data_IF_764040587422
#
_entry.id   IF_764040587422
#
_cell.length_a   1.000
_cell.length_b   1.000
_cell.length_c   1.000
_cell.angle_alpha   90.00
_cell.angle_beta   90.00
_cell.angle_gamma   90.00
#
_symmetry.space_group_name_H-M   'P 1'
#
loop_
_entity.id
_entity.type
_entity.pdbx_description
1 polymer ?
#
# COMPACT_ATOMS: atom_id res chain seq x y z
N UNK A 1 -18.04 -6.94 -0.57
CA UNK A 1 -16.78 -5.77 0.06
C UNK A 1 -15.98 -6.92 -0.99
N UNK A 2 -14.94 -6.36 -1.53
CA UNK A 2 -13.81 -7.46 -1.95
C UNK A 2 -12.71 -7.39 -1.33
N UNK A 3 -11.82 -8.55 -1.72
CA UNK A 3 -10.49 -8.72 -0.55
C UNK A 3 -9.34 -8.35 -1.36
N UNK A 4 -9.43 -8.29 -2.78
CA UNK A 4 -8.59 -8.05 -3.88
C UNK A 4 -7.79 -6.86 -3.35
N UNK A 5 -6.23 -6.96 -3.07
CA UNK A 5 -5.58 -5.61 -3.13
C UNK A 5 -5.56 -4.31 -4.00
N UNK A 6 -5.47 -5.44 -5.41
CA UNK A 6 -5.73 -4.19 -6.55
C UNK A 6 -7.10 -3.74 -7.00
N UNK A 7 -8.14 -3.97 -5.92
CA UNK A 7 -9.23 -3.13 -6.20
C UNK A 7 -9.12 -2.31 -6.63
N UNK A 8 -9.72 -1.63 -7.77
CA UNK A 8 -10.07 -0.15 -8.43
C UNK A 8 -10.19 0.72 -7.34
N UNK A 9 -11.58 0.61 -6.31
CA UNK A 9 -11.73 1.29 -5.42
C UNK A 9 -11.02 1.83 -4.52
N UNK A 10 -9.43 1.03 -4.43
CA UNK A 10 -8.24 1.71 -3.52
C UNK A 10 -7.41 2.12 -3.70
N UNK A 11 -7.62 2.81 -5.69
CA UNK A 11 -7.07 3.36 -6.23
C UNK A 11 -5.20 3.20 -5.67
N UNK A 12 -4.72 2.08 -5.88
CA UNK A 12 -3.71 1.37 -5.82
C UNK A 12 -2.93 1.77 -6.70
N UNK A 13 -1.40 2.11 -6.06
CA UNK A 13 -0.65 2.52 -7.69
C UNK A 13 0.74 2.58 -6.63
N UNK A 14 1.83 2.71 -7.22
CA UNK A 14 3.17 2.17 -7.29
C UNK A 14 4.15 3.54 -7.18
N UNK A 15 5.09 3.42 -6.17
CA UNK A 15 5.36 4.45 -5.67
C UNK A 15 6.42 4.81 -6.65
N UNK A 16 7.36 5.86 -6.61
CA UNK A 16 8.91 6.25 -7.15
C UNK A 16 9.94 6.84 -6.43
N UNK A 17 10.91 6.87 -6.66
CA UNK A 17 11.84 7.60 -6.17
C UNK A 17 12.90 6.56 -5.02
N UNK A 18 12.71 7.27 -3.92
CA UNK A 18 12.80 6.47 -2.66
C UNK A 18 11.89 5.48 -2.30
N UNK A 19 11.08 5.26 -2.40
CA UNK A 19 10.26 3.59 -1.91
C UNK A 19 9.73 3.15 -3.68
N UNK A 20 10.66 3.39 -4.77
CA UNK A 20 10.54 2.59 -5.95
C UNK A 20 10.33 1.12 -5.02
N UNK A 21 9.17 0.73 -5.69
CA UNK A 21 9.43 -0.92 -5.76
C UNK A 21 7.74 -1.07 -4.27
N UNK A 22 7.57 0.09 -3.94
CA UNK A 22 5.95 -0.10 -2.81
C UNK A 22 5.04 0.59 -3.80
N UNK A 23 3.95 0.48 -2.60
CA UNK A 23 3.01 0.47 -3.54
C UNK A 23 2.26 1.55 -2.21
N UNK A 24 1.08 2.38 -2.57
CA UNK A 24 0.45 2.52 -1.87
C UNK A 24 -1.38 2.89 -2.16
N UNK A 25 -1.83 2.61 -1.44
CA UNK A 25 -3.62 3.17 -1.21
C UNK A 25 -4.13 4.41 -0.68
N UNK A 26 -5.28 4.52 -0.36
CA UNK A 26 -6.11 5.70 0.21
C UNK A 26 -7.12 4.81 0.80
N UNK A 27 -7.67 5.19 2.36
CA UNK A 27 -8.85 4.36 2.88
C UNK A 27 -9.70 5.67 3.37
N UNK A 28 -9.37 7.09 3.16
CA UNK A 28 -9.67 8.07 3.84
C UNK A 28 -9.53 9.23 2.87
N UNK A 29 -9.92 10.43 3.16
CA UNK A 29 -9.15 11.67 2.48
C UNK A 29 -7.74 11.73 2.21
N UNK A 30 -7.10 11.57 3.94
CA UNK A 30 -5.67 11.69 4.17
C UNK A 30 -4.69 10.96 4.00
N UNK A 31 -5.90 9.43 4.91
CA UNK A 31 -5.46 8.33 5.41
C UNK A 31 -4.42 7.48 4.11
N UNK A 32 -2.90 7.23 4.29
CA UNK A 32 -1.99 6.81 3.23
C UNK A 32 -1.68 5.35 3.91
N UNK A 33 -1.69 3.81 3.31
CA UNK A 33 -1.09 3.11 3.48
C UNK A 33 0.04 3.12 2.49
N UNK A 34 0.97 2.48 3.12
CA UNK A 34 2.69 2.17 2.02
C UNK A 34 2.77 0.44 2.07
N UNK A 35 2.96 -0.06 1.53
CA UNK A 35 3.26 -1.38 1.35
C UNK A 35 3.79 -2.49 0.24
N UNK A 36 4.81 -3.28 0.45
CA UNK A 36 4.95 -3.99 -0.85
C UNK A 36 4.54 -5.70 -0.69
N UNK A 37 4.53 -6.28 -1.67
CA UNK A 37 3.81 -8.14 -1.77
C UNK A 37 5.70 -8.52 -1.09
N UNK A 38 5.05 -9.65 -0.24
CA UNK A 38 6.62 -10.43 0.45
C UNK A 38 6.40 -11.73 0.05
N UNK A 39 6.93 -12.75 -0.33
CA UNK A 39 6.30 -14.03 0.77
C UNK A 39 6.48 -14.70 1.76
N UNK A 40 5.85 -14.90 2.67
CA UNK A 40 5.91 -15.31 4.04
C UNK A 40 5.08 -16.35 3.97
N UNK A 41 5.85 -17.28 5.25
CA UNK A 41 5.80 -19.09 4.66
C UNK A 41 4.81 -19.42 3.50
N UNK A 42 5.77 -19.66 2.75
CA UNK A 42 5.47 -19.69 1.52
C UNK A 42 4.09 -18.73 0.88
N UNK A 43 3.64 -18.18 1.40
CA UNK A 43 2.16 -17.71 0.73
C UNK A 43 2.41 -15.88 0.23
N UNK A 44 1.87 -15.32 -0.83
CA UNK A 44 1.93 -13.64 -1.10
C UNK A 44 1.47 -13.46 0.26
N UNK A 45 1.67 -12.37 0.64
CA UNK A 45 1.25 -11.80 2.49
C UNK A 45 1.63 -9.84 1.58
N UNK A 46 1.11 -9.28 2.65
CA UNK A 46 1.18 -7.73 2.68
C UNK A 46 2.22 -7.48 3.68
N UNK A 47 3.03 -6.28 3.48
CA UNK A 47 3.93 -5.95 4.45
C UNK A 47 3.71 -4.98 4.58
N UNK A 48 3.39 -4.68 6.01
CA UNK A 48 2.71 -2.64 6.12
C UNK A 48 4.40 -2.09 6.78
N UNK A 49 4.57 -1.27 5.59
CA UNK A 49 6.06 -0.57 5.56
C UNK A 49 5.10 0.97 6.52
N UNK A 50 3.77 1.44 6.33
CA UNK A 50 3.35 2.63 6.55
C UNK A 50 2.00 2.77 6.67
N UNK A 51 1.85 3.67 7.55
CA UNK A 51 0.36 4.20 7.67
C UNK A 51 -0.23 5.49 8.56
N UNK A 52 -0.51 6.39 7.38
CA UNK A 52 -0.26 7.85 8.14
C UNK A 52 -0.84 8.54 7.18
N UNK A 53 -1.14 10.26 7.71
CA UNK A 53 -1.16 11.19 6.70
C UNK A 53 -0.35 11.58 5.42
N UNK A 54 -1.20 11.81 4.61
CA UNK A 54 0.01 12.41 3.12
C UNK A 54 1.08 12.74 3.75
N UNK A 55 1.49 13.79 4.36
CA UNK A 55 2.53 14.27 5.03
C UNK A 55 3.00 13.52 6.07
N UNK A 56 2.35 12.63 6.52
CA UNK A 56 3.63 11.76 7.36
C UNK A 56 4.23 10.86 6.89
N UNK A 57 3.78 10.64 5.52
CA UNK A 57 4.14 9.18 4.76
C UNK A 57 5.03 9.32 3.56
N UNK A 58 5.00 10.68 3.15
CA UNK A 58 5.58 11.23 1.85
C UNK A 58 6.68 12.40 2.57
#
# INVERSE_FOLDING_TARGET
MSADASHASLRTHKLSGALAGCWSCSAEYDLRIVFDYVQHEGVEAIHLLSLGTHDQVY
#
